data_IF_394989559205
#
_entry.id   IF_394989559205
#
_cell.length_a   1.000
_cell.length_b   1.000
_cell.length_c   1.000
_cell.angle_alpha   90.00
_cell.angle_beta   90.00
_cell.angle_gamma   90.00
#
_symmetry.space_group_name_H-M   'P 1'
#
loop_
_entity.id
_entity.type
_entity.pdbx_description
1 polymer ?
#
# COMPACT_ATOMS: atom_id res chain seq x y z
N UNK A 1 3.52 5.08 3.19
CA UNK A 1 3.88 5.66 4.69
C UNK A 1 4.93 6.60 4.26
N UNK A 2 6.37 6.58 3.43
CA UNK A 2 6.87 7.97 3.54
C UNK A 2 6.46 9.13 2.51
N UNK A 3 5.49 8.18 1.36
CA UNK A 3 4.77 9.90 0.77
C UNK A 3 3.82 10.61 1.64
N UNK A 4 3.44 9.56 2.45
CA UNK A 4 2.64 10.50 2.88
C UNK A 4 2.68 11.41 4.05
N UNK A 5 3.81 11.17 4.80
CA UNK A 5 4.78 11.64 6.49
C UNK A 5 5.65 13.34 4.97
N UNK A 6 6.61 12.57 3.80
CA UNK A 6 6.71 13.84 2.91
C UNK A 6 5.71 14.88 2.46
N UNK A 7 4.40 14.09 1.87
CA UNK A 7 3.15 15.32 1.55
C UNK A 7 2.79 16.34 2.89
N UNK A 8 2.51 15.19 4.07
CA UNK A 8 2.21 16.14 5.15
C UNK A 8 3.38 17.06 5.56
N UNK A 9 3.98 17.13 5.56
CA UNK A 9 5.62 18.21 6.00
C UNK A 9 6.12 18.96 4.81
N UNK A 10 5.53 19.27 3.59
CA UNK A 10 5.12 19.52 2.27
C UNK A 10 4.31 20.51 2.53
N UNK A 11 3.33 20.56 3.39
CA UNK A 11 2.30 21.62 3.35
C UNK A 11 0.66 20.83 2.40
N UNK A 12 0.98 19.48 2.07
CA UNK A 12 0.04 19.10 0.64
C UNK A 12 -0.91 18.33 1.64
N UNK A 13 -1.25 18.77 2.66
CA UNK A 13 -2.47 18.12 3.31
C UNK A 13 -3.50 17.15 2.65
N UNK A 14 -4.11 17.88 1.59
CA UNK A 14 -5.30 16.90 0.96
C UNK A 14 -4.73 15.63 0.17
N UNK A 15 -3.57 16.23 -0.30
CA UNK A 15 -2.83 15.28 -1.05
C UNK A 15 -2.48 14.19 -0.26
N UNK A 16 -1.80 14.13 1.24
CA UNK A 16 -1.35 13.27 2.26
C UNK A 16 -2.46 12.89 2.61
N UNK A 17 -3.56 13.20 2.76
CA UNK A 17 -5.11 12.76 3.05
C UNK A 17 -5.47 11.71 2.54
N UNK A 18 -5.71 11.89 0.76
CA UNK A 18 -5.94 11.48 -0.21
C UNK A 18 -5.03 10.09 -0.29
N UNK A 19 -3.61 9.99 -0.31
CA UNK A 19 -2.75 9.02 -0.15
C UNK A 19 -2.84 7.93 0.74
N UNK A 20 -3.18 8.43 2.50
CA UNK A 20 -3.47 8.14 3.53
C UNK A 20 -4.69 7.13 2.97
N UNK A 21 -6.17 7.54 3.16
CA UNK A 21 -7.28 6.59 2.13
C UNK A 21 -7.06 5.81 1.05
N UNK A 22 -6.30 6.39 -0.29
CA UNK A 22 -5.76 4.64 -1.23
C UNK A 22 -5.23 3.92 -0.57
N UNK A 23 -3.80 3.92 -0.01
CA UNK A 23 -2.87 3.27 0.46
C UNK A 23 -3.70 2.40 1.54
N UNK A 24 -4.75 2.84 2.22
CA UNK A 24 -4.97 2.32 3.54
C UNK A 24 -6.10 1.19 2.94
N UNK A 25 -6.89 1.78 1.93
CA UNK A 25 -8.13 0.43 1.16
C UNK A 25 -7.27 -0.27 0.53
N UNK A 26 -6.17 -0.79 -0.35
CA UNK A 26 -4.85 -1.10 -0.74
C UNK A 26 -4.64 -2.63 0.53
N UNK A 27 -4.17 -1.62 1.21
CA UNK A 27 -3.55 -2.12 2.93
C UNK A 27 -4.62 -3.36 3.20
N UNK A 28 -5.73 -3.37 2.57
CA UNK A 28 -7.03 -4.45 3.06
C UNK A 28 -6.69 -5.84 2.54
N UNK A 29 -6.87 -5.58 1.35
CA UNK A 29 -6.19 -6.97 0.42
C UNK A 29 -4.91 -7.26 0.98
N UNK A 30 -3.82 -6.87 1.11
CA UNK A 30 -2.71 -6.76 1.15
C UNK A 30 -2.55 -7.72 2.41
N UNK A 31 -2.91 -7.22 3.73
CA UNK A 31 -3.51 -7.60 4.57
C UNK A 31 -3.88 -9.40 4.63
N UNK A 32 -4.83 -9.43 3.82
CA UNK A 32 -6.16 -10.95 3.71
C UNK A 32 -4.52 -11.85 2.94
N UNK A 33 -4.07 -11.30 2.30
CA UNK A 33 -2.76 -12.23 1.42
C UNK A 33 -1.95 -12.82 2.17
N UNK A 34 -1.63 -11.93 3.53
CA UNK A 34 -0.63 -12.45 4.73
C UNK A 34 -1.23 -12.94 5.97
N UNK A 35 -2.88 -12.64 6.09
CA UNK A 35 -3.06 -13.36 7.27
C UNK A 35 -3.47 -15.11 6.72
N UNK A 36 -4.05 -15.43 5.64
CA UNK A 36 -4.25 -16.85 4.93
C UNK A 36 -3.36 -17.34 5.34
N UNK A 37 -2.26 -17.54 4.47
CA UNK A 37 -1.53 -18.12 4.55
C UNK A 37 -0.89 -18.34 6.19
N UNK A 38 -0.73 -17.78 7.02
CA UNK A 38 -0.15 -17.58 7.93
C UNK A 38 -1.78 -18.33 9.76
N UNK A 39 -2.61 -17.91 8.72
CA UNK A 39 -3.63 -18.76 9.60
C UNK A 39 -3.51 -20.69 9.23
N UNK A 40 -3.03 -21.27 8.40
CA UNK A 40 -2.58 -22.23 8.04
C UNK A 40 -1.16 -22.91 8.86
N UNK A 41 -0.61 -22.44 9.18
CA UNK A 41 0.24 -22.47 10.33
C UNK A 41 -0.23 -23.19 11.60
N UNK A 42 -1.37 -23.10 11.72
CA UNK A 42 -2.07 -23.83 13.03
C UNK A 42 -1.95 -22.35 14.49
N UNK A 43 -1.36 -21.61 14.01
CA UNK A 43 -1.94 -19.66 14.69
C UNK A 43 -2.78 -19.80 15.04
N UNK A 44 -3.32 -19.21 16.29
CA UNK A 44 -5.06 -18.75 16.82
C UNK A 44 -5.36 -17.88 15.86
N UNK A 45 -6.22 -17.52 15.73
CA UNK A 45 -6.84 -16.45 14.59
C UNK A 45 -6.65 -14.76 15.36
N UNK A 46 -6.73 -15.02 17.01
CA UNK A 46 -6.07 -13.73 17.51
C UNK A 46 -4.71 -13.15 17.24
N UNK A 47 -3.81 -13.94 17.30
CA UNK A 47 -1.91 -14.29 16.49
C UNK A 47 -1.81 -13.75 15.07
N UNK A 48 -2.94 -14.30 14.30
CA UNK A 48 -3.07 -13.74 13.16
C UNK A 48 -3.26 -12.79 12.93
N UNK A 49 -4.20 -11.90 13.36
CA UNK A 49 -5.39 -10.68 13.09
C UNK A 49 -4.12 -9.98 13.97
N UNK A 50 -3.17 -9.84 15.10
CA UNK A 50 -2.07 -9.33 15.50
C UNK A 50 -1.05 -8.99 14.90
N UNK A 51 -0.69 -10.08 14.38
CA UNK A 51 0.67 -10.40 13.13
C UNK A 51 0.26 -9.62 11.97
N UNK A 52 -0.63 -9.88 11.51
CA UNK A 52 -1.04 -8.97 10.41
C UNK A 52 -1.34 -7.87 10.32
N UNK A 53 -1.89 -7.12 11.66
CA UNK A 53 -1.72 -5.54 11.43
C UNK A 53 -0.78 -5.18 12.10
N UNK A 54 0.23 -5.67 12.26
CA UNK A 54 1.63 -5.12 13.46
C UNK A 54 2.10 -5.31 11.91
N UNK A 55 2.28 -6.20 10.98
CA UNK A 55 3.14 -6.07 9.67
C UNK A 55 2.49 -4.52 8.53
N UNK A 56 1.51 -4.68 8.31
CA UNK A 56 0.97 -2.90 8.10
C UNK A 56 1.41 -1.88 9.07
N UNK A 57 1.21 -1.85 10.34
CA UNK A 57 0.79 -0.61 11.02
C UNK A 57 2.57 -0.29 10.86
N UNK A 58 3.40 -1.02 11.33
CA UNK A 58 5.03 -0.65 12.09
C UNK A 58 5.69 -0.14 10.56
N UNK A 59 5.87 -0.47 9.68
CA UNK A 59 6.45 0.15 8.50
C UNK A 59 5.88 1.03 8.13
N UNK A 60 4.53 1.19 8.19
CA UNK A 60 3.64 2.32 7.69
C UNK A 60 3.75 3.65 8.48
N UNK A 61 4.34 3.43 9.81
CA UNK A 61 4.19 4.70 10.80
C UNK A 61 6.00 5.11 10.87
N UNK A 62 6.57 3.96 10.67
CA UNK A 62 8.19 4.04 10.60
C UNK A 62 8.41 5.25 9.39
N UNK A 63 7.63 4.79 7.87
CA UNK A 63 8.01 5.18 7.04
C UNK A 63 7.96 6.75 6.91
N UNK A 64 6.58 6.89 7.48
CA UNK A 64 5.94 8.35 7.35
C UNK A 64 6.38 9.19 8.38
N UNK A 65 6.61 8.81 9.64
CA UNK A 65 7.36 9.51 10.49
C UNK A 65 9.24 9.44 9.81
N UNK A 66 9.85 8.71 9.15
CA UNK A 66 10.85 9.06 8.67
C UNK A 66 10.56 10.18 7.14
N UNK A 67 9.95 9.66 6.06
CA UNK A 67 9.07 10.50 5.46
C UNK A 67 9.05 12.33 5.71
N UNK A 68 8.41 12.34 6.41
CA UNK A 68 8.12 13.70 7.64
C UNK A 68 9.38 14.52 8.20
N UNK A 69 10.46 13.89 8.67
CA UNK A 69 11.60 14.02 8.85
C UNK A 69 12.35 14.58 7.23
N UNK A 70 12.41 13.98 6.56
CA UNK A 70 13.31 14.31 5.30
C UNK A 70 13.27 15.99 5.06
N UNK A 71 12.09 16.58 5.10
CA UNK A 71 11.67 17.53 4.48
C UNK A 71 11.99 18.68 5.26
N UNK A 72 12.36 18.56 6.72
CA UNK A 72 13.63 19.34 7.02
C UNK A 72 14.81 19.14 6.72
N UNK A 73 15.15 18.39 5.80
CA UNK A 73 16.56 18.96 5.22
C UNK A 73 16.61 19.42 3.36
N UNK A 74 15.69 19.37 3.30
CA UNK A 74 15.72 19.93 1.94
C UNK A 74 13.94 20.28 1.77
N UNK A 75 13.57 21.13 0.96
CA UNK A 75 12.36 21.37 0.05
C UNK A 75 12.00 20.40 -1.28
N UNK A 76 10.74 20.00 -1.83
CA UNK A 76 10.81 19.58 -3.04
C UNK A 76 11.14 18.00 -2.84
N UNK A 77 10.81 17.40 -2.05
CA UNK A 77 11.06 15.57 -1.35
C UNK A 77 9.86 15.11 -2.21
N UNK A 78 8.47 15.83 -1.95
CA UNK A 78 7.76 14.89 -2.26
C UNK A 78 7.18 14.54 -3.75
N UNK A 79 7.86 15.04 -5.02
CA UNK A 79 7.76 14.11 -6.15
C UNK A 79 8.99 13.07 -6.47
N UNK A 80 9.97 13.13 -5.49
CA UNK A 80 11.51 12.27 -5.60
C UNK A 80 10.34 11.13 -4.56
N UNK A 81 10.10 11.38 -3.55
CA UNK A 81 9.36 10.11 -2.68
C UNK A 81 8.47 9.45 -3.12
N UNK A 82 7.20 10.07 -3.68
CA UNK A 82 6.22 9.66 -4.14
C UNK A 82 6.73 8.98 -5.19
N UNK A 83 7.14 9.62 -6.43
CA UNK A 83 8.17 8.58 -7.65
C UNK A 83 8.73 6.96 -7.14
N UNK A 84 9.96 7.54 -6.04
CA UNK A 84 10.34 6.12 -5.27
C UNK A 84 9.59 5.40 -4.74
N UNK A 85 7.88 5.79 -3.97
CA UNK A 85 7.49 4.83 -3.95
C UNK A 85 6.53 3.79 -4.78
N UNK A 86 5.98 4.68 -5.77
CA UNK A 86 5.49 4.19 -6.57
C UNK A 86 5.96 3.33 -7.67
N UNK A 87 7.81 3.37 -7.71
CA UNK A 87 8.84 2.28 -8.26
C UNK A 87 8.44 1.25 -7.48
N UNK A 88 8.85 1.38 -6.44
CA UNK A 88 8.71 0.26 -5.37
C UNK A 88 8.02 -0.41 -5.55
N UNK A 89 6.58 -0.50 -5.44
CA UNK A 89 5.09 -1.27 -5.80
C UNK A 89 5.07 -1.49 -6.94
N UNK A 90 5.33 -0.88 -7.79
CA UNK A 90 5.57 -1.44 -9.73
C UNK A 90 6.71 -2.67 -9.19
N UNK A 91 7.79 -2.75 -9.04
CA UNK A 91 8.94 -3.73 -8.86
C UNK A 91 7.91 -4.96 -8.20
N UNK A 92 7.81 -5.02 -7.24
CA UNK A 92 6.62 -5.57 -6.33
C UNK A 92 5.71 -6.44 -6.98
N UNK A 93 4.70 -5.41 -7.77
CA UNK A 93 3.74 -6.19 -8.57
C UNK A 93 4.25 -6.88 -9.91
N UNK A 94 5.16 -6.59 -10.55
CA UNK A 94 6.01 -7.27 -11.56
C UNK A 94 6.63 -8.46 -11.02
N UNK A 95 7.38 -8.28 -10.07
CA UNK A 95 8.23 -9.57 -10.00
C UNK A 95 7.49 -10.82 -8.95
N UNK A 96 6.04 -10.09 -8.08
CA UNK A 96 6.28 -11.03 -7.09
C UNK A 96 4.38 -11.29 -7.34
N UNK A 97 3.40 -10.23 -7.08
CA UNK A 97 2.27 -10.44 -7.08
C UNK A 97 1.77 -10.87 -8.45
N UNK A 98 1.87 -10.31 -9.66
CA UNK A 98 1.33 -11.28 -11.17
C UNK A 98 1.92 -12.22 -11.51
N UNK A 99 2.87 -13.09 -10.99
CA UNK A 99 3.57 -14.11 -11.32
C UNK A 99 2.93 -15.01 -10.01
N UNK A 100 2.49 -14.47 -8.89
CA UNK A 100 2.08 -15.41 -7.88
C UNK A 100 0.84 -15.77 -7.83
N UNK A 101 -0.19 -15.04 -8.34
CA UNK A 101 -1.58 -15.13 -8.97
C UNK A 101 -1.50 -15.62 -10.39
N UNK A 102 -0.80 -16.01 -10.85
CA UNK A 102 -1.19 -17.06 -12.14
C UNK A 102 -0.34 -18.21 -12.39
N UNK A 103 0.31 -18.38 -10.97
CA UNK A 103 1.06 -19.45 -10.56
C UNK A 103 -0.04 -20.90 -10.49
N UNK A 104 -1.20 -20.55 -10.46
CA UNK A 104 -1.86 -21.79 -10.18
C UNK A 104 -2.93 -22.72 -10.88
N UNK A 105 -3.12 -21.90 -12.55
CA UNK A 105 -4.07 -21.74 -12.82
C UNK A 105 -5.28 -21.48 -13.30
N UNK A 106 -5.28 -20.30 -12.45
CA UNK A 106 -5.88 -18.89 -12.34
C UNK A 106 -6.39 -17.59 -13.13
N UNK A 107 -5.53 -18.02 -14.14
CA UNK A 107 -4.51 -16.69 -15.09
C UNK A 107 -5.70 -15.33 -15.08
N UNK A 108 -6.76 -16.01 -15.97
CA UNK A 108 -8.06 -15.15 -16.41
C UNK A 108 -8.63 -14.54 -15.16
N UNK A 109 -9.11 -15.72 -14.29
CA UNK A 109 -9.65 -14.35 -13.40
C UNK A 109 -8.78 -13.88 -12.61
N UNK A 110 -7.65 -14.13 -12.26
CA UNK A 110 -6.89 -13.17 -11.17
C UNK A 110 -5.87 -12.09 -12.27
N UNK A 111 -6.20 -12.01 -13.47
CA UNK A 111 -6.32 -11.08 -14.45
C UNK A 111 -7.63 -10.04 -14.77
N UNK A 112 -9.11 -10.84 -14.23
CA UNK A 112 -10.32 -10.29 -14.06
C UNK A 112 -10.56 -9.52 -12.69
N UNK A 113 -9.65 -10.25 -11.72
CA UNK A 113 -9.86 -9.07 -10.16
C UNK A 113 -8.89 -8.10 -10.18
N UNK A 114 -7.74 -8.35 -11.32
CA UNK A 114 -6.67 -7.05 -11.46
C UNK A 114 -7.52 -5.84 -11.90
N UNK A 115 -7.98 -5.99 -12.95
CA UNK A 115 -8.94 -4.99 -13.27
C UNK A 115 -10.26 -4.27 -12.79
N UNK A 116 -10.70 -5.14 -11.79
CA UNK A 116 -11.93 -4.73 -11.10
C UNK A 116 -10.96 -3.76 -10.01
N UNK A 117 -10.24 -4.23 -9.47
CA UNK A 117 -9.62 -3.41 -8.52
C UNK A 117 -9.03 -2.57 -9.39
N UNK A 118 -8.29 -2.55 -10.13
CA UNK A 118 -7.46 -0.97 -11.22
C UNK A 118 -8.91 -0.12 -11.20
N UNK A 119 -9.91 -0.79 -11.41
CA UNK A 119 -11.27 0.33 -12.28
C UNK A 119 -11.74 1.19 -10.33
N UNK A 120 -11.84 0.54 -9.48
CA UNK A 120 -12.17 0.70 -8.56
C UNK A 120 -10.97 1.78 -7.83
N UNK A 121 -9.72 1.21 -8.12
CA UNK A 121 -8.68 2.56 -7.10
C UNK A 121 -9.12 3.77 -8.41
N UNK A 122 -9.51 3.64 -9.50
CA UNK A 122 -9.70 5.19 -10.04
C UNK A 122 -11.08 5.52 -9.79
N UNK A 123 -12.17 4.80 -9.67
CA UNK A 123 -13.09 5.37 -9.33
C UNK A 123 -13.48 6.09 -7.54
N UNK A 124 -12.33 5.61 -6.79
CA UNK A 124 -11.97 6.56 -5.53
C UNK A 124 -11.07 7.70 -5.89
N UNK A 125 -10.15 7.30 -6.74
CA UNK A 125 -9.55 8.85 -7.10
C UNK A 125 -10.01 9.36 -7.30
N UNK A 126 -10.71 9.43 -8.84
CA UNK A 126 -11.73 10.25 -9.25
C UNK A 126 -12.66 10.50 -8.13
N UNK A 127 -13.44 10.34 -6.75
CA UNK A 127 -14.67 10.45 -6.58
C UNK A 127 -13.97 10.92 -5.09
N UNK A 128 -12.81 11.28 -4.60
CA UNK A 128 -12.05 11.70 -3.64
C UNK A 128 -11.32 12.85 -3.95
N UNK A 129 -11.02 12.59 -5.13
CA UNK A 129 -10.05 14.37 -5.73
C UNK A 129 -11.28 14.91 -6.09
N UNK A 130 -12.44 15.16 -5.96
CA UNK A 130 -13.66 16.36 -6.36
C UNK A 130 -13.64 16.95 -5.28
#
# INVERSE_FOLDING_TARGET
>A
GLAIGVAFASGLEEVALLLAVVIGLQNVPDGFAFAVPMAETGMSNLRVVWYTTLSGVVPQVVAAVFGFSLVSVGAGLFPVSSGFAAGAMLAVVFRELIPSSHGHGHADAATGAFLVGFVLLVVVDAVVVV
#
